data_IF_865196767710
#
_entry.id   IF_865196767710
#
_cell.length_a   1.000
_cell.length_b   1.000
_cell.length_c   1.000
_cell.angle_alpha   90.00
_cell.angle_beta   90.00
_cell.angle_gamma   90.00
#
_symmetry.space_group_name_H-M   'P 1'
#
loop_
_entity.id
_entity.type
_entity.pdbx_description
1 polymer ?
#
# COMPACT_ATOMS: atom_id res chain seq x y z
N UNK A 1 7.78 33.98 9.24
CA UNK A 1 8.40 32.38 8.65
C UNK A 1 7.82 31.55 8.65
N UNK A 2 7.03 31.26 7.34
CA UNK A 2 7.02 30.51 6.84
C UNK A 2 7.49 29.03 7.26
N UNK A 3 6.56 28.31 8.43
CA UNK A 3 7.23 26.88 8.71
C UNK A 3 7.15 25.88 7.53
N UNK A 4 7.96 25.38 6.74
CA UNK A 4 7.76 24.60 6.12
C UNK A 4 7.60 23.62 6.64
N UNK A 5 6.55 23.08 6.92
CA UNK A 5 6.49 21.44 7.42
C UNK A 5 6.66 20.51 6.41
N UNK A 6 7.30 19.49 6.89
CA UNK A 6 7.62 18.42 6.19
C UNK A 6 6.13 17.86 5.37
N UNK A 7 6.69 16.87 3.80
CA UNK A 7 5.20 16.46 3.31
C UNK A 7 5.21 15.16 3.26
N UNK A 8 4.28 14.42 3.04
CA UNK A 8 4.13 12.82 2.77
C UNK A 8 5.30 12.47 1.92
N UNK A 9 5.44 11.11 2.18
CA UNK A 9 6.89 10.39 1.53
C UNK A 9 6.55 10.10 -0.05
N UNK A 10 5.14 10.21 -0.36
CA UNK A 10 4.75 9.72 -1.86
C UNK A 10 4.43 11.53 -2.18
N UNK A 11 3.84 12.43 -1.64
CA UNK A 11 4.32 13.86 -2.13
C UNK A 11 6.02 14.34 -2.07
N UNK A 12 6.51 13.53 -1.51
CA UNK A 12 8.32 13.88 -1.21
C UNK A 12 8.90 13.16 -2.48
N UNK A 13 8.50 12.35 -3.05
CA UNK A 13 8.69 11.25 -4.05
C UNK A 13 8.55 12.10 -5.49
N UNK A 14 7.50 12.62 -5.81
CA UNK A 14 7.18 13.48 -6.94
C UNK A 14 7.96 15.10 -6.98
N UNK A 15 8.43 15.23 -5.88
CA UNK A 15 8.58 16.51 -6.00
C UNK A 15 10.73 16.15 -6.15
N UNK A 16 10.93 15.71 -5.84
CA UNK A 16 12.65 14.36 -6.18
C UNK A 16 12.67 14.88 -7.38
N UNK A 17 13.71 14.97 -7.91
CA UNK A 17 14.21 14.86 -9.45
C UNK A 17 15.42 13.67 -9.26
N UNK A 18 14.54 12.45 -9.75
CA UNK A 18 15.22 10.98 -9.36
C UNK A 18 16.44 10.79 -11.05
N UNK A 19 17.55 10.61 -10.41
CA UNK A 19 18.22 9.81 -12.14
C UNK A 19 17.77 9.18 -12.71
N UNK A 20 18.43 9.14 -13.88
CA UNK A 20 17.73 8.12 -15.05
C UNK A 20 17.84 6.61 -14.26
N UNK A 21 16.52 5.75 -14.60
CA UNK A 21 16.42 4.75 -14.21
C UNK A 21 16.01 4.42 -12.90
N UNK A 22 15.92 5.39 -11.64
CA UNK A 22 15.64 5.65 -10.37
C UNK A 22 17.02 5.58 -9.72
N UNK A 23 16.79 6.14 -8.35
CA UNK A 23 18.12 5.82 -6.92
C UNK A 23 18.34 4.09 -7.20
N UNK A 24 17.36 3.49 -7.01
CA UNK A 24 17.58 1.79 -7.17
C UNK A 24 16.92 1.65 -8.53
N UNK A 25 17.68 0.97 -9.77
CA UNK A 25 16.66 0.23 -11.00
C UNK A 25 15.72 -0.17 -11.21
N UNK A 26 14.62 -0.17 -11.30
CA UNK A 26 13.25 -1.20 -11.45
C UNK A 26 13.68 -3.06 -11.70
N UNK A 27 14.57 -2.74 -12.75
CA UNK A 27 15.06 -4.08 -13.07
C UNK A 27 16.06 -4.72 -12.25
N UNK A 28 16.63 -4.19 -11.18
CA UNK A 28 17.41 -4.46 -9.91
C UNK A 28 16.58 -5.74 -9.12
N UNK A 29 15.70 -5.51 -9.15
CA UNK A 29 14.24 -6.70 -8.77
C UNK A 29 13.97 -7.57 -8.99
N UNK A 30 14.70 -8.82 -8.53
CA UNK A 30 13.99 -10.12 -8.95
C UNK A 30 12.36 -10.67 -9.17
N UNK A 31 11.81 -10.87 -10.01
CA UNK A 31 10.64 -10.64 -10.18
C UNK A 31 10.28 -12.03 -10.42
N UNK A 32 9.21 -12.43 -9.55
CA UNK A 32 8.91 -14.07 -9.96
C UNK A 32 7.24 -14.23 -10.60
N UNK A 33 6.42 -14.75 -11.14
CA UNK A 33 5.06 -14.93 -10.82
C UNK A 33 4.77 -16.22 -9.78
N UNK A 34 3.76 -15.99 -8.75
CA UNK A 34 3.16 -16.66 -7.95
C UNK A 34 1.88 -17.79 -8.82
N UNK A 35 1.57 -17.78 -10.07
CA UNK A 35 0.64 -18.19 -10.83
C UNK A 35 0.14 -17.58 -12.00
N UNK A 36 -1.68 -17.76 -11.86
CA UNK A 36 -2.18 -17.26 -13.31
C UNK A 36 -2.11 -15.63 -12.50
N UNK A 37 -1.78 -14.52 -13.85
CA UNK A 37 -1.47 -13.07 -13.80
C UNK A 37 -2.82 -12.40 -14.11
N UNK A 38 -2.73 -11.14 -15.04
CA UNK A 38 -3.88 -10.38 -15.10
C UNK A 38 -4.59 -10.80 -16.12
N UNK A 39 -3.85 -11.99 -17.21
CA UNK A 39 -4.63 -12.01 -18.23
C UNK A 39 -5.95 -13.34 -18.08
N UNK A 40 -6.39 -14.04 -16.96
CA UNK A 40 -7.64 -14.43 -16.21
C UNK A 40 -8.31 -13.47 -15.36
N UNK A 41 -8.04 -12.45 -15.14
CA UNK A 41 -8.65 -11.29 -15.13
C UNK A 41 -9.85 -10.79 -15.61
N UNK A 42 -11.09 -10.41 -15.63
CA UNK A 42 -11.46 -10.05 -16.66
C UNK A 42 -10.88 -8.78 -16.79
N UNK A 43 -10.98 -7.90 -18.08
CA UNK A 43 -10.11 -6.65 -18.71
C UNK A 43 -10.99 -5.76 -18.17
N UNK A 44 -12.37 -5.87 -17.92
CA UNK A 44 -13.17 -4.22 -17.85
C UNK A 44 -13.97 -4.57 -16.29
N UNK A 45 -13.40 -3.38 -15.81
CA UNK A 45 -13.89 -3.29 -13.84
C UNK A 45 -14.86 -2.21 -13.93
N UNK A 46 -16.30 -2.18 -13.66
CA UNK A 46 -16.78 -1.20 -13.69
C UNK A 46 -16.82 0.10 -12.47
N UNK A 47 -15.51 -0.13 -11.14
CA UNK A 47 -14.89 0.84 -10.45
C UNK A 47 -13.96 0.92 -10.72
N UNK A 48 -13.50 2.09 -10.36
CA UNK A 48 -12.15 2.95 -10.38
C UNK A 48 -11.01 1.81 -9.88
N UNK A 49 -9.54 2.00 -10.30
CA UNK A 49 -8.58 1.11 -10.10
C UNK A 49 -8.24 1.49 -8.67
N UNK A 50 -8.21 2.67 -8.35
CA UNK A 50 -7.73 3.12 -6.86
C UNK A 50 -9.21 2.59 -5.67
N UNK A 51 -10.26 2.27 -5.98
CA UNK A 51 -10.63 2.20 -5.23
C UNK A 51 -10.41 0.28 -5.10
N UNK A 52 -10.52 -0.38 -6.08
CA UNK A 52 -10.32 -1.66 -6.45
C UNK A 52 -9.08 -2.01 -5.28
N UNK A 53 -7.97 -1.35 -5.52
CA UNK A 53 -6.72 -2.04 -5.39
C UNK A 53 -7.01 -1.36 -3.28
N UNK A 54 -7.40 -0.28 -2.81
CA UNK A 54 -8.01 -0.38 -1.49
C UNK A 54 -8.90 -1.54 -0.46
N UNK A 55 -9.60 -1.64 -1.68
CA UNK A 55 -10.64 -3.07 -1.01
C UNK A 55 -9.82 -4.29 -1.10
N UNK A 56 -8.72 -4.96 -1.80
CA UNK A 56 -7.97 -5.42 -2.13
C UNK A 56 -7.42 -6.04 -0.83
N UNK A 57 -6.34 -4.84 -0.60
CA UNK A 57 -5.42 -4.57 0.40
C UNK A 57 -6.02 -4.67 1.99
N UNK A 58 -7.35 -4.30 2.34
CA UNK A 58 -8.09 -4.09 3.41
C UNK A 58 -9.09 -5.52 3.61
N UNK A 59 -9.09 -5.38 2.57
CA UNK A 59 -9.59 -7.10 3.03
C UNK A 59 -8.77 -8.17 2.80
N UNK A 60 -7.52 -8.09 1.87
CA UNK A 60 -6.29 -8.67 2.65
C UNK A 60 -5.58 -8.56 4.05
N UNK A 61 -6.11 -7.34 4.84
CA UNK A 61 -5.54 -7.45 5.66
C UNK A 61 -6.63 -7.87 7.06
N UNK A 62 -7.96 -7.58 6.68
CA UNK A 62 -8.94 -8.28 7.47
C UNK A 62 -9.05 -9.75 7.44
N UNK A 63 -8.60 -10.67 6.16
CA UNK A 63 -8.53 -12.23 5.96
C UNK A 63 -7.30 -12.89 6.68
N UNK A 64 -6.57 -12.03 6.46
CA UNK A 64 -5.40 -12.52 7.33
C UNK A 64 -5.13 -11.89 8.90
N UNK A 65 -6.19 -11.99 9.40
CA UNK A 65 -6.46 -11.86 10.96
C UNK A 65 -6.84 -10.15 11.61
N UNK A 66 -6.11 -9.43 10.60
CA UNK A 66 -6.41 -7.89 11.28
C UNK A 66 -8.31 -7.77 11.61
N UNK A 67 -8.62 -6.78 12.27
CA UNK A 67 -10.11 -6.70 12.74
C UNK A 67 -10.79 -5.91 11.65
N UNK A 68 -11.78 -5.93 10.95
CA UNK A 68 -11.89 -5.16 10.00
C UNK A 68 -12.24 -3.88 9.89
N UNK A 69 -12.55 -3.11 11.72
CA UNK A 69 -12.56 -1.52 11.99
C UNK A 69 -11.10 -1.51 11.66
N UNK A 70 -9.85 -1.99 12.56
CA UNK A 70 -8.84 -1.21 11.73
C UNK A 70 -8.51 -1.45 10.53
N UNK A 71 -8.56 -3.04 10.06
CA UNK A 71 -8.43 -2.73 8.64
C UNK A 71 -8.85 -1.92 7.57
N UNK A 72 -9.97 -1.09 7.81
CA UNK A 72 -10.83 -0.06 7.45
C UNK A 72 -10.90 1.25 7.87
N UNK A 73 -9.80 1.45 8.90
CA UNK A 73 -9.69 2.36 9.99
C UNK A 73 -9.52 3.79 8.83
N UNK A 74 -9.25 3.74 7.77
CA UNK A 74 -9.20 5.12 7.05
C UNK A 74 -10.10 5.03 6.42
N UNK A 75 -10.98 4.41 5.84
CA UNK A 75 -12.24 4.33 5.22
C UNK A 75 -13.48 4.72 7.17
N UNK A 76 -13.06 4.68 7.75
CA UNK A 76 -14.12 5.02 8.65
C UNK A 76 -13.88 6.58 8.84
N UNK A 77 -12.47 7.19 9.47
CA UNK A 77 -11.45 8.06 9.73
C UNK A 77 -12.34 9.33 7.84
N UNK A 78 -12.11 8.93 6.97
CA UNK A 78 -13.17 9.34 5.68
C UNK A 78 -14.68 9.45 6.12
N UNK A 79 -15.44 8.40 6.27
CA UNK A 79 -16.88 8.87 6.56
C UNK A 79 -16.95 9.82 7.65
N UNK A 80 -16.36 9.86 8.78
CA UNK A 80 -16.53 10.83 9.98
C UNK A 80 -16.30 12.36 9.19
N UNK A 81 -15.34 12.55 8.05
CA UNK A 81 -15.56 13.83 7.95
C UNK A 81 -16.84 14.66 7.20
N UNK A 82 -17.39 13.49 6.53
CA UNK A 82 -18.88 13.94 6.18
C UNK A 82 -19.92 13.37 6.94
N UNK A 83 -19.85 13.05 7.98
CA UNK A 83 -21.09 12.66 8.73
C UNK A 83 -21.45 11.03 8.31
N UNK A 84 -20.90 10.15 7.68
CA UNK A 84 -21.64 8.89 7.37
C UNK A 84 -20.96 7.44 7.92
N UNK A 85 -20.83 7.80 9.55
CA UNK A 85 -20.06 7.09 10.20
C UNK A 85 -21.28 5.77 10.11
N UNK A 86 -22.14 6.22 10.58
CA UNK A 86 -23.27 4.91 10.46
C UNK A 86 -23.58 3.99 9.40
N UNK A 87 -23.41 4.90 8.18
CA UNK A 87 -23.32 3.88 6.88
C UNK A 87 -22.08 3.33 7.30
N UNK A 88 -20.79 3.94 7.47
CA UNK A 88 -19.58 3.09 7.32
C UNK A 88 -19.61 1.49 8.26
N UNK A 89 -20.50 1.79 9.84
CA UNK A 89 -20.43 1.00 11.00
C UNK A 89 -21.41 -0.05 10.24
N UNK A 90 -22.14 0.03 9.19
CA UNK A 90 -23.06 -0.91 8.73
C UNK A 90 -22.62 -1.60 7.31
N UNK A 91 -21.50 -1.21 6.35
CA UNK A 91 -20.81 -2.19 5.64
C UNK A 91 -19.46 -2.93 6.24
N UNK A 92 -19.41 -2.55 7.45
CA UNK A 92 -18.22 -3.39 7.83
C UNK A 92 -18.90 -4.04 8.58
N UNK A 93 -19.96 -4.03 9.17
CA UNK A 93 -21.01 -5.16 9.99
C UNK A 93 -21.06 -6.19 8.62
N UNK A 94 -21.59 -5.90 7.47
CA UNK A 94 -21.58 -7.01 6.56
C UNK A 94 -20.37 -7.54 5.31
N UNK A 95 -18.86 -7.31 6.26
CA UNK A 95 -18.03 -7.80 5.87
C UNK A 95 -17.50 -8.77 6.59
N UNK A 96 -17.71 -9.77 6.03
CA UNK A 96 -17.88 -11.39 7.06
C UNK A 96 -16.68 -12.31 6.36
N UNK A 97 -16.40 -11.99 4.99
CA UNK A 97 -15.51 -13.14 4.56
C UNK A 97 -15.41 -12.84 3.50
N UNK A 98 -15.24 -13.54 2.04
CA UNK A 98 -15.13 -13.58 0.57
C UNK A 98 -16.44 -13.65 -0.18
N UNK A 99 -17.63 -13.92 0.42
CA UNK A 99 -18.72 -13.88 -0.39
C UNK A 99 -19.10 -12.71 -0.90
N UNK A 100 -19.97 -12.35 -2.12
CA UNK A 100 -19.91 -11.59 -2.93
C UNK A 100 -20.35 -9.93 -2.09
N UNK A 101 -21.35 -10.19 -1.16
CA UNK A 101 -21.96 -8.82 -0.32
C UNK A 101 -21.26 -8.61 0.79
N UNK A 102 -19.59 -9.64 1.27
CA UNK A 102 -18.85 -8.63 1.42
C UNK A 102 -17.48 -8.00 1.12
N UNK A 103 -17.94 -8.58 -0.45
CA UNK A 103 -16.97 -7.75 -1.41
C UNK A 103 -17.22 -6.54 -1.69
N UNK A 104 -18.57 -6.55 -2.19
CA UNK A 104 -19.51 -5.25 -2.23
C UNK A 104 -19.42 -4.20 -1.20
N UNK A 105 -19.02 -4.74 -0.20
CA UNK A 105 -19.34 -3.70 0.98
C UNK A 105 -18.14 -3.48 1.76
N UNK A 106 -16.95 -3.97 1.06
CA UNK A 106 -15.59 -3.56 1.07
C UNK A 106 -15.25 -2.44 0.28
N UNK A 107 -15.62 -2.91 -1.27
CA UNK A 107 -15.56 -1.93 -2.20
C UNK A 107 -15.89 -0.87 -1.72
N UNK A 108 -17.58 -0.71 -1.72
CA UNK A 108 -18.14 0.80 -1.16
C UNK A 108 -17.43 1.29 0.13
N UNK A 109 -16.92 0.74 0.67
CA UNK A 109 -16.10 1.59 2.11
C UNK A 109 -14.74 2.22 1.55
N UNK A 110 -14.39 1.74 1.19
CA UNK A 110 -13.14 2.24 0.07
C UNK A 110 -13.47 3.26 -0.58
N UNK A 111 -14.39 3.99 -0.96
CA UNK A 111 -14.77 4.76 -1.55
C UNK A 111 -14.66 5.82 -0.22
N UNK A 112 -14.99 6.03 0.89
CA UNK A 112 -14.88 6.75 1.97
C UNK A 112 -13.30 7.11 2.33
N UNK A 113 -12.48 6.61 1.82
CA UNK A 113 -10.62 6.52 1.73
C UNK A 113 -10.49 8.03 1.11
N UNK A 114 -11.18 8.14 0.50
CA UNK A 114 -10.86 9.52 -0.84
C UNK A 114 -11.02 10.23 0.06
N UNK A 115 -11.74 10.56 1.09
CA UNK A 115 -12.25 11.69 1.69
C UNK A 115 -10.87 11.79 2.31
N UNK A 116 -10.39 10.62 3.39
CA UNK A 116 -9.50 11.46 4.04
C UNK A 116 -8.31 11.76 3.29
N UNK A 117 -7.95 11.24 2.19
CA UNK A 117 -6.50 11.36 1.54
C UNK A 117 -6.64 12.37 0.69
N UNK A 118 -7.79 13.07 -0.05
CA UNK A 118 -7.73 13.23 -0.98
C UNK A 118 -8.92 14.56 -0.95
N UNK A 119 -9.48 14.75 -0.06
CA UNK A 119 -10.74 15.64 0.12
C UNK A 119 -11.41 14.82 -0.66
N UNK A 120 -12.68 16.17 -0.78
CA UNK A 120 -13.96 16.08 -1.14
C UNK A 120 -13.90 16.04 -2.41
N UNK A 121 -13.00 16.81 -3.37
CA UNK A 121 -13.44 16.38 -4.72
C UNK A 121 -13.47 15.54 -5.31
N UNK A 122 -12.36 14.43 -5.00
CA UNK A 122 -12.52 13.20 -5.52
C UNK A 122 -13.87 12.04 -5.03
N UNK A 123 -14.31 12.70 -4.33
CA UNK A 123 -15.41 11.58 -3.41
C UNK A 123 -16.87 11.23 -4.60
N UNK A 124 -16.92 10.43 -4.71
CA UNK A 124 -18.28 9.95 -5.12
C UNK A 124 -18.88 9.44 -4.16
N UNK A 125 -20.31 9.43 -3.93
CA UNK A 125 -21.32 8.82 -2.83
C UNK A 125 -20.88 7.50 -2.74
N UNK A 126 -20.89 6.70 -1.93
CA UNK A 126 -20.75 5.45 -1.97
C UNK A 126 -21.93 4.29 -2.26
N UNK A 127 -23.05 5.24 -2.13
CA UNK A 127 -24.20 4.11 -2.72
C UNK A 127 -23.98 4.24 -4.34
N UNK A 128 -23.31 4.80 -4.60
CA UNK A 128 -23.54 5.01 -6.37
C UNK A 128 -21.72 4.10 -6.77
N UNK A 129 -21.60 3.55 -5.96
CA UNK A 129 -20.57 2.88 -6.07
C UNK A 129 -20.67 0.87 -5.91
N UNK A 130 -20.99 0.31 -7.41
CA UNK A 130 -22.12 -0.40 -7.67
C UNK A 130 -20.87 -1.75 -8.01
N UNK A 131 -20.45 -2.44 -7.59
CA UNK A 131 -19.30 -2.75 -8.45
C UNK A 131 -20.20 -4.55 -9.02
N UNK A 132 -19.85 -4.66 -9.99
CA UNK A 132 -20.94 -5.62 -11.05
C UNK A 132 -20.04 -7.26 -10.47
N UNK A 133 -20.78 -8.18 -10.93
CA UNK A 133 -20.20 -9.59 -10.77
C UNK A 133 -18.72 -9.74 -11.36
N UNK A 134 -18.30 -9.67 -12.69
CA UNK A 134 -16.68 -9.60 -12.73
C UNK A 134 -16.13 -8.88 -12.18
N UNK A 135 -15.90 -7.64 -11.70
CA UNK A 135 -15.34 -6.79 -10.78
C UNK A 135 -15.38 -7.63 -9.24
N UNK A 136 -16.53 -7.87 -9.08
CA UNK A 136 -16.27 -8.50 -7.75
C UNK A 136 -15.49 -10.06 -7.60
N UNK A 137 -15.66 -10.96 -8.76
CA UNK A 137 -14.91 -11.88 -9.12
C UNK A 137 -13.21 -11.35 -9.21
N UNK A 138 -12.84 -10.09 -9.87
CA UNK A 138 -11.62 -10.01 -10.08
C UNK A 138 -11.05 -9.30 -8.70
N UNK A 139 -11.85 -8.93 -7.81
CA UNK A 139 -11.52 -8.16 -6.40
C UNK A 139 -11.21 -9.68 -5.27
N UNK A 140 -11.76 -10.66 -5.16
CA UNK A 140 -11.62 -11.95 -4.82
C UNK A 140 -10.48 -12.30 -5.23
N UNK A 141 -10.53 -12.29 -6.48
CA UNK A 141 -9.21 -13.24 -6.87
C UNK A 141 -8.01 -12.84 -6.67
N UNK A 142 -7.96 -11.49 -6.69
CA UNK A 142 -6.73 -10.61 -6.02
C UNK A 142 -6.86 -11.17 -4.49
N UNK A 143 -7.47 -11.31 -3.49
CA UNK A 143 -7.75 -11.22 -2.09
C UNK A 143 -6.92 -12.91 -1.73
N UNK A 144 -7.64 -13.91 -2.58
CA UNK A 144 -6.94 -15.07 -2.47
C UNK A 144 -5.55 -15.30 -3.27
N UNK A 145 -5.28 -14.47 -4.29
CA UNK A 145 -3.69 -14.51 -4.87
C UNK A 145 -2.83 -14.02 -3.55
N UNK A 146 -3.34 -13.03 -2.52
CA UNK A 146 -2.44 -12.55 -1.32
C UNK A 146 -2.52 -12.72 -0.19
N UNK A 147 -3.60 -14.34 -0.30
CA UNK A 147 -3.35 -14.92 0.96
C UNK A 147 -2.57 -15.72 0.86
N UNK A 148 -2.40 -16.40 -0.60
CA UNK A 148 -1.81 -17.54 -1.41
C UNK A 148 -0.13 -17.33 -1.00
N UNK A 149 0.41 -15.41 -1.08
CA UNK A 149 1.44 -14.81 -1.47
C UNK A 149 1.94 -14.95 0.43
N UNK A 150 0.93 -14.60 1.12
CA UNK A 150 1.19 -14.35 2.80
C UNK A 150 1.73 -15.82 3.18
N UNK A 151 1.35 -17.07 2.19
CA UNK A 151 1.49 -18.14 2.86
C UNK A 151 2.57 -18.53 3.00
N UNK A 152 3.44 -17.77 1.29
CA UNK A 152 5.12 -18.20 0.86
C UNK A 152 5.61 -17.27 1.45
N UNK A 153 5.72 -15.85 1.92
CA UNK A 153 6.65 -15.09 2.78
C UNK A 153 5.77 -14.25 3.85
N UNK A 154 4.96 -15.09 4.39
CA UNK A 154 4.58 -14.62 5.66
C UNK A 154 5.36 -14.87 6.56
N UNK A 155 4.67 -14.95 7.83
CA UNK A 155 3.73 -14.23 8.47
C UNK A 155 3.87 -12.66 8.32
N UNK A 156 3.08 -11.98 8.66
CA UNK A 156 3.29 -10.35 8.58
C UNK A 156 3.64 -10.08 10.33
N UNK A 157 4.88 -9.40 10.32
CA UNK A 157 5.50 -8.92 11.65
C UNK A 157 4.62 -7.73 11.59
N UNK A 158 4.83 -6.71 10.70
CA UNK A 158 4.18 -5.21 11.20
C UNK A 158 3.13 -5.51 10.16
N UNK A 159 1.90 -4.87 10.32
CA UNK A 159 0.81 -4.48 9.01
C UNK A 159 0.11 -2.98 9.76
N UNK A 160 0.42 -1.79 8.09
CA UNK A 160 -0.01 -0.65 8.72
C UNK A 160 0.43 0.26 9.74
N UNK A 161 1.64 0.62 9.22
CA UNK A 161 2.74 0.96 10.48
C UNK A 161 2.59 2.25 10.09
N UNK A 162 3.58 3.06 10.92
CA UNK A 162 4.11 4.57 10.20
C UNK A 162 5.43 4.70 11.17
N UNK A 163 5.71 6.03 10.59
CA UNK A 163 7.37 5.89 10.72
C UNK A 163 8.10 7.07 11.71
N UNK A 164 7.15 6.62 13.09
CA UNK A 164 7.58 7.10 14.48
C UNK A 164 8.80 7.33 14.51
N UNK A 165 9.33 8.24 14.87
CA UNK A 165 10.91 9.07 15.12
C UNK A 165 11.62 8.59 14.00
N UNK A 166 11.57 8.38 12.59
CA UNK A 166 11.93 7.91 11.61
C UNK A 166 11.64 9.19 10.81
N UNK A 167 10.94 10.30 10.91
CA UNK A 167 10.59 11.43 10.26
C UNK A 167 11.70 12.71 10.43
N UNK A 168 11.57 13.92 9.21
CA UNK A 168 12.33 15.04 9.43
C UNK A 168 11.79 16.25 8.90
N UNK A 169 11.82 17.25 8.91
CA UNK A 169 11.40 18.26 8.90
C UNK A 169 11.07 18.58 7.39
N UNK A 170 11.37 17.26 6.56
CA UNK A 170 11.24 17.26 5.13
C UNK A 170 10.27 16.43 4.56
N UNK A 171 10.08 15.35 5.53
CA UNK A 171 9.46 14.23 5.29
C UNK A 171 8.74 13.99 7.00
N UNK A 172 7.38 14.71 6.60
CA UNK A 172 6.54 14.39 8.16
C UNK A 172 5.58 13.13 8.27
N UNK A 173 5.13 12.56 7.01
CA UNK A 173 4.27 11.67 7.26
C UNK A 173 4.64 10.12 6.11
N UNK A 174 4.30 8.63 6.58
CA UNK A 174 4.37 7.44 5.88
C UNK A 174 3.62 6.41 5.97
N UNK A 175 3.07 5.83 5.12
CA UNK A 175 2.38 5.13 5.47
C UNK A 175 2.81 3.45 5.37
N UNK A 176 2.92 2.66 5.85
CA UNK A 176 3.76 1.44 5.35
C UNK A 176 3.11 0.48 5.25
N UNK A 177 2.80 -0.75 4.35
CA UNK A 177 1.89 -1.56 4.17
C UNK A 177 2.08 -2.80 4.48
N UNK A 178 2.93 -3.38 4.82
CA UNK A 178 3.65 -4.55 6.11
C UNK A 178 5.21 -5.08 6.01
N UNK A 179 5.49 -5.71 6.33
CA UNK A 179 6.80 -6.50 6.77
C UNK A 179 6.23 -7.90 7.25
N UNK A 180 7.64 -8.91 6.66
CA UNK A 180 7.43 -10.28 7.46
C UNK A 180 9.15 -10.20 7.99
N UNK A 181 9.52 -11.40 7.93
CA UNK A 181 10.61 -11.61 9.19
C UNK A 181 11.65 -10.74 8.45
N UNK A 182 12.04 -10.59 7.45
CA UNK A 182 13.00 -10.41 6.32
C UNK A 182 13.09 -9.45 5.38
N UNK A 183 11.47 -9.06 5.08
CA UNK A 183 11.00 -8.07 3.95
C UNK A 183 10.12 -6.86 4.33
N UNK A 184 10.35 -5.72 3.96
CA UNK A 184 9.55 -5.00 3.35
C UNK A 184 8.62 -4.77 2.97
N UNK A 185 7.23 -5.11 2.64
CA UNK A 185 6.46 -5.26 1.70
C UNK A 185 6.04 -4.01 0.75
N UNK A 186 5.53 -3.81 -0.11
CA UNK A 186 4.67 -2.34 -0.79
C UNK A 186 3.83 -3.05 -1.60
N UNK A 187 2.36 -3.44 -1.24
CA UNK A 187 1.47 -3.63 -1.94
C UNK A 187 0.78 -2.89 -3.09
N UNK A 188 0.78 -3.53 -4.56
CA UNK A 188 0.24 -2.61 -5.07
C UNK A 188 -0.58 -3.75 -6.33
N UNK A 189 -1.82 -3.14 -6.21
CA UNK A 189 -2.73 -3.54 -7.07
C UNK A 189 -2.66 -2.54 -8.84
N UNK A 190 -1.73 -2.97 -9.20
CA UNK A 190 -1.29 -1.85 -10.68
C UNK A 190 -1.76 -3.09 -11.89
N UNK A 191 -1.62 -2.98 -12.86
CA UNK A 191 -1.36 -3.34 -14.17
C UNK A 191 0.04 -3.43 -14.79
N UNK A 192 0.78 -1.78 -14.07
CA UNK A 192 1.89 -1.63 -13.91
C UNK A 192 2.87 -2.04 -13.66
N UNK A 193 4.33 -2.74 -13.79
CA UNK A 193 5.67 -3.48 -13.69
C UNK A 193 5.97 -2.54 -12.33
N UNK A 194 6.64 -2.54 -11.86
CA UNK A 194 7.44 -1.71 -10.34
C UNK A 194 7.98 -0.21 -11.36
N UNK A 195 7.84 0.39 -10.54
CA UNK A 195 8.23 1.68 -11.34
C UNK A 195 9.68 2.25 -10.61
N UNK A 196 10.13 3.45 -11.08
CA UNK A 196 11.47 3.85 -10.10
C UNK A 196 10.55 4.77 -8.89
N UNK A 197 9.21 4.94 -8.81
CA UNK A 197 8.88 5.76 -7.90
C UNK A 197 8.38 4.67 -6.85
N UNK A 198 7.99 3.40 -7.07
CA UNK A 198 7.96 2.49 -6.16
C UNK A 198 9.59 1.63 -5.22
N UNK A 199 10.51 1.94 -6.06
CA UNK A 199 11.36 1.64 -5.49
C UNK A 199 12.77 2.75 -4.64
N UNK A 200 12.02 4.03 -5.04
CA UNK A 200 12.43 4.82 -4.29
C UNK A 200 11.32 5.32 -2.67
N UNK A 201 9.96 4.69 -2.96
CA UNK A 201 9.16 4.53 -1.65
C UNK A 201 9.63 3.50 -0.87
N UNK A 202 10.44 2.58 -1.52
CA UNK A 202 10.52 1.52 -0.87
C UNK A 202 11.75 1.93 -0.01
N UNK A 203 12.88 2.08 -0.60
CA UNK A 203 13.94 2.84 0.31
C UNK A 203 13.34 3.93 0.80
N UNK A 204 12.89 4.98 0.94
CA UNK A 204 12.83 5.73 1.65
C UNK A 204 12.07 4.81 3.05
N UNK A 205 11.24 4.20 2.43
CA UNK A 205 10.39 3.62 4.09
C UNK A 205 11.30 2.28 4.86
N UNK A 206 12.23 1.59 4.51
CA UNK A 206 13.35 1.04 4.82
C UNK A 206 13.76 1.82 5.76
N UNK A 207 15.02 3.09 5.21
CA UNK A 207 15.51 4.00 5.86
C UNK A 207 14.89 4.84 7.00
N UNK A 208 13.65 5.11 6.51
CA UNK A 208 13.12 5.97 8.05
C UNK A 208 12.12 4.83 8.84
N UNK A 209 12.75 3.45 8.42
CA UNK A 209 12.00 2.60 9.44
C UNK A 209 13.31 1.96 10.68
N UNK A 210 14.13 2.12 9.74
CA UNK A 210 15.43 1.63 10.50
C UNK A 210 15.72 3.20 11.71
N UNK A 211 15.16 4.02 11.38
CA UNK A 211 15.49 5.26 12.00
C UNK A 211 13.89 5.54 13.18
N UNK A 212 13.14 4.50 13.03
CA UNK A 212 11.70 4.61 13.82
C UNK A 212 12.02 4.37 14.99
N UNK A 213 10.89 4.17 15.58
CA UNK A 213 10.41 3.14 17.17
C UNK A 213 10.68 1.79 16.68
N UNK A 214 10.40 1.36 15.13
CA UNK A 214 10.57 0.16 14.94
C UNK A 214 11.65 -0.79 14.73
N UNK A 215 12.35 -1.51 16.16
CA UNK A 215 13.20 -2.51 15.80
C UNK A 215 13.24 -3.74 14.82
N UNK A 216 12.09 -4.03 14.50
CA UNK A 216 12.05 -5.26 13.37
C UNK A 216 12.35 -4.84 12.08
N UNK A 217 12.83 -3.30 11.46
CA UNK A 217 13.64 -3.29 10.50
C UNK A 217 14.66 -3.21 10.43
N UNK A 218 15.70 -3.93 11.63
CA UNK A 218 16.42 -4.39 11.75
C UNK A 218 17.15 -5.35 11.18
N UNK A 219 16.27 -5.96 11.11
CA UNK A 219 16.15 -7.73 10.26
C UNK A 219 15.51 -7.56 9.08
N UNK A 220 15.31 -6.67 8.14
CA UNK A 220 14.73 -6.57 6.62
C UNK A 220 16.43 -6.89 5.91
N UNK A 221 15.99 -8.08 5.43
CA UNK A 221 17.03 -8.19 4.51
C UNK A 221 17.08 -8.17 2.78
N UNK A 222 15.50 -7.60 2.49
CA UNK A 222 15.23 -7.44 1.37
C UNK A 222 13.82 -6.53 1.10
N UNK A 223 13.60 -5.72 0.19
CA UNK A 223 12.60 -4.60 -0.15
C UNK A 223 12.42 -5.26 -1.15
N UNK A 224 10.41 -5.44 -1.13
CA UNK A 224 9.47 -6.37 -1.91
C UNK A 224 8.62 -5.59 -2.18
N UNK A 225 7.67 -5.30 -3.76
CA UNK A 225 6.66 -5.64 -4.36
C UNK A 225 5.83 -6.55 -4.51
N UNK A 226 4.68 -6.46 -3.93
CA UNK A 226 3.94 -7.56 -4.46
C UNK A 226 2.65 -7.27 -5.17
N UNK A 227 2.49 -7.30 -6.19
CA UNK A 227 1.38 -7.15 -7.07
C UNK A 227 0.53 -8.20 -7.18
N UNK A 228 -0.91 -8.47 -6.85
CA UNK A 228 -2.09 -9.49 -7.04
C UNK A 228 -2.18 -9.24 -8.25
N UNK A 229 -2.92 -8.40 -9.16
CA UNK A 229 -3.18 -7.98 -10.17
C UNK A 229 -2.27 -9.02 -11.19
N UNK A 230 -1.16 -8.77 -11.39
CA UNK A 230 -0.14 -9.42 -12.24
C UNK A 230 -0.10 -10.44 -11.59
N UNK A 231 -0.25 -10.88 -10.23
CA UNK A 231 0.70 -12.25 -9.62
C UNK A 231 1.87 -12.08 -9.16
N UNK A 232 2.71 -10.83 -9.31
CA UNK A 232 4.08 -11.10 -9.17
C UNK A 232 4.49 -10.47 -7.82
N UNK A 233 5.79 -11.32 -7.56
CA UNK A 233 6.68 -10.74 -6.51
C UNK A 233 7.60 -9.95 -6.91
N UNK A 234 8.46 -9.04 -6.69
CA UNK A 234 9.10 -8.42 -7.02
C UNK A 234 10.26 -8.17 -6.37
N UNK A 235 11.34 -8.58 -5.52
CA UNK A 235 12.48 -8.15 -4.60
C UNK A 235 13.77 -8.05 -4.87
N UNK A 236 14.85 -6.89 -3.92
CA UNK A 236 15.92 -7.12 -4.64
C UNK A 236 16.35 -7.24 -2.64
N UNK A 237 17.62 -7.63 -2.97
CA UNK A 237 18.25 -7.73 -1.18
C UNK A 237 18.80 -6.59 -1.11
N UNK A 238 18.73 -5.72 0.47
CA UNK A 238 18.90 -4.48 0.83
C UNK A 238 20.45 -4.55 0.62
N UNK A 239 21.75 -5.52 0.53
CA UNK A 239 23.03 -5.82 0.35
C UNK A 239 23.09 -5.56 -1.20
N UNK A 240 22.34 -5.31 -2.09
CA UNK A 240 22.81 -5.38 -3.41
C UNK A 240 22.51 -3.78 -3.72
N UNK A 241 22.02 -3.11 -2.86
CA UNK A 241 21.83 -1.54 -2.90
C UNK A 241 23.08 -0.84 -2.51
N UNK A 242 23.76 -0.04 -3.71
CA UNK A 242 25.12 0.56 -3.37
C UNK A 242 24.90 1.92 -2.05
N UNK A 243 25.87 1.95 -1.12
CA UNK A 243 25.63 2.89 0.04
C UNK A 243 26.04 3.60 -0.20
N UNK A 244 26.60 4.67 -1.90
CA UNK A 244 26.62 5.80 -1.52
C UNK A 244 24.72 6.15 -2.28
N UNK A 245 24.34 5.29 -2.70
CA UNK A 245 22.82 5.81 -2.71
C UNK A 245 22.21 5.47 -1.63
N UNK A 246 22.16 4.74 -0.64
CA UNK A 246 21.34 5.06 0.34
C UNK A 246 22.31 5.89 0.86
N UNK A 247 23.05 6.93 0.96
CA UNK A 247 23.23 7.90 1.79
C UNK A 247 22.90 9.28 1.09
N UNK A 248 23.22 9.09 -0.51
CA UNK A 248 22.46 10.39 -1.08
C UNK A 248 20.87 10.15 -0.35
N UNK A 249 19.96 9.31 -0.54
CA UNK A 249 18.69 9.32 0.05
C UNK A 249 18.32 9.46 1.00
N UNK A 250 19.32 9.39 1.88
CA UNK A 250 18.95 9.73 3.13
C UNK A 250 19.65 10.85 3.66
N UNK A 251 20.19 11.60 3.11
CA UNK A 251 20.43 12.83 3.07
C UNK A 251 19.69 13.76 1.97
N UNK A 252 19.85 13.92 0.83
CA UNK A 252 19.01 14.58 0.14
C UNK A 252 17.47 14.40 0.01
N UNK A 253 17.11 12.97 0.36
CA UNK A 253 15.37 13.29 -0.08
C UNK A 253 14.52 13.00 1.45
N UNK A 254 15.24 12.17 2.36
CA UNK A 254 14.53 12.56 3.73
C UNK A 254 15.12 13.07 4.70
N UNK A 255 16.36 13.96 4.21
CA UNK A 255 16.81 15.23 5.02
C UNK A 255 17.39 14.27 6.43
N UNK A 256 18.37 13.65 6.76
CA UNK A 256 18.99 12.90 7.56
C UNK A 256 20.02 14.10 7.55
N UNK A 257 20.77 14.16 8.80
CA UNK A 257 21.62 14.39 8.67
C UNK A 257 21.83 16.33 7.85
N UNK A 258 20.70 16.73 7.61
CA UNK A 258 20.91 17.80 6.68
C UNK A 258 21.10 19.21 7.71
#
# INVERSE_FOLDING_TARGET
MIKISGVPVTSRIKQVKQPRGGYINPKAFKSQSLGDGMDTLNPDENVHASLIGLAVDYMTRFMSGTPATEAFKISIKGASIIHEESKATRLIAGVNGLDDDSVVNAVKLSGFDVVYRSGLMGYKSVDEINPDAPTIRNVRTMIERSLHFLDAYGPKVLDGFTFEGGYTCIVSAGDGDFTTSDTLWDFKVSRKPVSKENTLQLLMYWRMGLHSIHPEFKNIRYLGVYNPRLNIVSRIAVADIPSDIISQVEHEVIGYNA
#
